data_IF_939475006284
#
_entry.id   IF_939475006284
#
_cell.length_a   1.000
_cell.length_b   1.000
_cell.length_c   1.000
_cell.angle_alpha   90.00
_cell.angle_beta   90.00
_cell.angle_gamma   90.00
#
_symmetry.space_group_name_H-M   'P 1'
#
loop_
_entity.id
_entity.type
_entity.pdbx_description
1 polymer ?
#
# COMPACT_ATOMS: atom_id res chain seq x y z
N UNK A 1 -18.75 -31.42 -11.04
CA UNK A 1 -18.31 -30.77 -9.30
C UNK A 1 -17.62 -29.90 -9.64
N UNK A 2 -18.17 -28.33 -9.25
CA UNK A 2 -17.43 -26.99 -9.53
C UNK A 2 -16.09 -27.27 -8.52
N UNK A 3 -15.22 -27.43 -9.01
CA UNK A 3 -13.99 -27.04 -7.69
C UNK A 3 -13.72 -25.95 -7.30
N UNK A 4 -13.97 -25.33 -6.11
CA UNK A 4 -13.67 -23.96 -5.51
C UNK A 4 -12.20 -23.65 -5.81
N UNK A 5 -12.17 -22.53 -6.93
CA UNK A 5 -10.88 -21.40 -6.82
C UNK A 5 -10.25 -21.07 -5.17
N UNK A 6 -8.80 -21.39 -5.25
CA UNK A 6 -8.46 -21.06 -3.84
C UNK A 6 -8.24 -19.69 -3.92
N UNK A 7 -8.24 -18.97 -2.58
CA UNK A 7 -7.93 -17.63 -2.46
C UNK A 7 -5.66 -17.74 -3.16
N UNK A 8 -5.29 -18.72 -2.90
CA UNK A 8 -3.80 -18.94 -3.65
C UNK A 8 -4.12 -18.93 -4.65
N UNK A 9 -4.38 -19.57 -5.67
CA UNK A 9 -4.88 -19.78 -7.32
C UNK A 9 -5.28 -18.05 -7.77
N UNK A 10 -6.26 -17.14 -6.86
CA UNK A 10 -6.39 -16.00 -7.15
C UNK A 10 -5.52 -15.27 -7.40
N UNK A 11 -3.78 -15.36 -6.63
CA UNK A 11 -3.17 -14.07 -5.89
C UNK A 11 -2.05 -14.66 -7.07
N UNK A 12 -2.41 -16.02 -7.15
CA UNK A 12 -1.10 -16.70 -8.61
C UNK A 12 -1.55 -15.90 -9.96
N UNK A 13 -3.00 -15.91 -10.28
CA UNK A 13 -3.61 -15.22 -11.27
C UNK A 13 -3.01 -13.92 -11.55
N UNK A 14 -2.96 -13.21 -10.16
CA UNK A 14 -2.88 -11.65 -10.61
C UNK A 14 -1.62 -11.25 -10.62
N UNK A 15 -0.61 -12.49 -9.80
CA UNK A 15 1.08 -12.02 -10.18
C UNK A 15 1.18 -12.61 -11.47
N UNK A 16 0.80 -13.47 -12.72
CA UNK A 16 0.75 -13.68 -13.50
C UNK A 16 0.17 -12.55 -14.61
N UNK A 17 -0.78 -11.68 -14.36
CA UNK A 17 -1.61 -9.80 -15.04
C UNK A 17 -0.50 -9.14 -15.00
N UNK A 18 0.19 -9.15 -13.88
CA UNK A 18 1.42 -8.51 -13.15
C UNK A 18 1.97 -7.95 -14.67
N UNK A 19 2.49 -8.86 -14.70
CA UNK A 19 3.64 -9.10 -15.62
C UNK A 19 3.62 -8.34 -17.10
N UNK A 20 2.65 -7.67 -17.29
CA UNK A 20 1.69 -6.93 -18.52
C UNK A 20 1.97 -5.65 -18.06
N UNK A 21 2.33 -5.08 -16.78
CA UNK A 21 2.28 -3.85 -16.52
C UNK A 21 4.32 -3.32 -16.76
N UNK A 22 4.94 -4.33 -16.98
CA UNK A 22 6.52 -4.02 -17.90
C UNK A 22 6.61 -4.39 -19.01
N UNK A 23 5.87 -5.29 -19.52
CA UNK A 23 6.51 -5.98 -21.06
C UNK A 23 4.95 -5.02 -22.04
N UNK A 24 5.10 -3.96 -22.41
CA UNK A 24 3.78 -3.67 -23.49
C UNK A 24 4.23 -4.36 -24.53
N UNK A 25 2.57 -5.43 -25.32
CA UNK A 25 2.58 -6.55 -26.13
C UNK A 25 3.31 -7.69 -25.98
N UNK A 26 3.66 -7.97 -24.79
CA UNK A 26 3.61 -9.83 -24.35
C UNK A 26 2.77 -10.37 -24.58
N UNK A 27 3.10 -11.37 -25.67
CA UNK A 27 1.71 -12.69 -25.61
C UNK A 27 2.27 -13.50 -24.01
N UNK A 28 1.30 -13.99 -23.63
CA UNK A 28 1.17 -14.95 -22.27
C UNK A 28 0.36 -16.08 -23.01
N UNK A 29 0.90 -17.28 -22.51
CA UNK A 29 0.71 -18.71 -23.24
C UNK A 29 -0.94 -19.31 -21.77
N UNK A 30 -1.29 -19.51 -22.68
CA UNK A 30 -2.97 -19.68 -21.70
C UNK A 30 -2.62 -20.94 -21.21
N UNK A 31 -1.80 -21.74 -21.79
CA UNK A 31 -1.58 -23.16 -21.46
C UNK A 31 -0.61 -23.29 -20.38
N UNK A 32 0.54 -22.25 -20.77
CA UNK A 32 1.27 -22.57 -19.17
C UNK A 32 0.65 -21.72 -18.01
N UNK A 33 -0.45 -21.33 -18.11
CA UNK A 33 -1.06 -20.76 -17.07
C UNK A 33 -1.89 -21.65 -16.33
N UNK A 34 -2.57 -22.70 -17.39
CA UNK A 34 -3.41 -23.73 -16.63
C UNK A 34 -2.74 -24.90 -16.62
N UNK A 35 -1.40 -24.94 -16.45
CA UNK A 35 -0.52 -25.98 -16.16
C UNK A 35 0.26 -25.58 -14.86
N UNK A 36 0.40 -24.13 -14.54
CA UNK A 36 0.54 -23.83 -13.34
C UNK A 36 -0.39 -24.05 -12.27
N UNK A 37 -1.76 -23.29 -12.95
CA UNK A 37 -2.30 -23.46 -11.28
C UNK A 37 -3.49 -24.87 -11.18
N UNK A 38 -2.92 -25.85 -12.20
CA UNK A 38 -3.60 -26.93 -12.70
C UNK A 38 -5.55 -27.26 -12.69
N UNK A 39 -5.56 -26.21 -13.90
CA UNK A 39 -6.58 -25.98 -14.06
C UNK A 39 -6.83 -26.37 -15.54
N UNK A 40 -8.41 -27.41 -15.41
CA UNK A 40 -8.88 -27.86 -17.27
C UNK A 40 -8.99 -26.63 -17.75
N UNK A 41 -9.33 -26.77 -19.07
CA UNK A 41 -9.62 -25.41 -19.89
C UNK A 41 -10.68 -25.39 -19.48
N UNK A 42 -12.30 -25.52 -19.23
CA UNK A 42 -13.48 -25.17 -18.74
C UNK A 42 -12.95 -24.44 -17.95
N UNK A 43 -12.40 -24.40 -16.69
CA UNK A 43 -12.31 -23.51 -15.39
C UNK A 43 -11.11 -21.86 -15.38
N UNK A 44 -9.60 -22.79 -16.66
CA UNK A 44 -9.77 -21.00 -17.32
C UNK A 44 -10.68 -20.24 -18.06
N UNK A 45 -11.22 -20.95 -19.02
CA UNK A 45 -12.07 -20.19 -19.68
C UNK A 45 -13.00 -19.20 -18.89
N UNK A 46 -13.31 -19.39 -17.81
CA UNK A 46 -14.75 -19.31 -16.95
C UNK A 46 -13.65 -18.36 -16.37
N UNK A 47 -12.53 -18.52 -15.65
CA UNK A 47 -11.04 -17.29 -15.15
C UNK A 47 -10.84 -16.13 -16.46
N UNK A 48 -10.81 -16.72 -17.61
CA UNK A 48 -10.77 -15.86 -18.01
C UNK A 48 -11.92 -14.92 -18.32
N UNK A 49 -13.04 -15.13 -18.05
CA UNK A 49 -14.15 -14.51 -18.86
C UNK A 49 -15.07 -13.58 -17.27
N UNK A 50 -14.33 -14.50 -16.29
CA UNK A 50 -14.26 -13.32 -14.86
C UNK A 50 -13.19 -12.13 -14.66
N UNK A 51 -11.72 -12.14 -15.81
CA UNK A 51 -10.97 -11.59 -15.62
C UNK A 51 -11.05 -10.43 -16.83
N UNK A 52 -12.08 -10.45 -17.71
CA UNK A 52 -12.44 -10.06 -18.63
C UNK A 52 -13.44 -8.66 -18.47
N UNK A 53 -14.94 -9.65 -17.79
CA UNK A 53 -15.57 -9.16 -16.74
C UNK A 53 -15.38 -8.19 -15.48
N UNK A 54 -14.08 -8.34 -15.21
CA UNK A 54 -13.31 -7.49 -14.15
C UNK A 54 -13.04 -6.16 -15.06
N UNK A 55 -11.61 -6.27 -16.16
CA UNK A 55 -11.57 -5.47 -16.75
C UNK A 55 -12.86 -4.13 -17.66
N UNK A 56 -13.89 -5.11 -18.11
CA UNK A 56 -14.97 -4.24 -18.48
C UNK A 56 -15.18 -3.04 -17.29
N UNK A 57 -15.74 -3.63 -15.89
CA UNK A 57 -16.53 -2.99 -14.75
C UNK A 57 -14.87 -2.15 -14.64
N UNK A 58 -13.82 -2.35 -14.39
CA UNK A 58 -12.94 -1.16 -14.41
C UNK A 58 -12.88 0.09 -15.74
N UNK A 59 -12.66 -0.13 -16.84
CA UNK A 59 -13.07 0.45 -17.73
C UNK A 59 -14.71 1.25 -18.19
N UNK A 60 -15.71 0.69 -16.72
CA UNK A 60 -16.73 1.32 -17.24
C UNK A 60 -17.20 2.19 -15.73
N UNK A 61 -17.93 0.98 -14.70
CA UNK A 61 -18.16 1.30 -13.56
C UNK A 61 -17.28 2.19 -12.74
N UNK A 62 -15.82 1.63 -12.96
CA UNK A 62 -15.02 2.23 -11.82
C UNK A 62 -13.88 3.46 -12.79
N UNK A 63 -14.60 3.69 -13.79
CA UNK A 63 -13.77 4.71 -14.75
C UNK A 63 -13.79 5.65 -13.82
N UNK A 64 -14.56 6.49 -13.70
CA UNK A 64 -14.54 8.25 -12.70
C UNK A 64 -14.83 7.62 -11.27
N UNK A 65 -15.18 6.24 -10.91
CA UNK A 65 -14.94 5.59 -9.44
C UNK A 65 -14.06 5.02 -9.17
N UNK A 66 -14.19 4.91 -7.33
CA UNK A 66 -13.06 3.85 -6.88
C UNK A 66 -14.07 3.00 -5.79
N UNK A 67 -13.69 1.70 -5.77
CA UNK A 67 -14.20 0.71 -4.76
C UNK A 67 -13.38 1.58 -3.43
N UNK A 68 -14.48 1.25 -2.02
CA UNK A 68 -13.32 1.58 -0.86
C UNK A 68 -14.41 0.43 -0.01
N UNK A 69 -13.82 0.16 1.18
CA UNK A 69 -14.02 -0.37 2.36
C UNK A 69 -14.94 0.78 2.83
N UNK A 70 -16.25 0.40 3.49
CA UNK A 70 -16.39 1.57 4.56
C UNK A 70 -17.48 0.14 5.99
N UNK A 71 -16.67 1.04 7.23
CA UNK A 71 -17.55 0.26 7.86
C UNK A 71 -18.86 1.22 8.86
N UNK A 72 -19.90 0.59 8.80
CA UNK A 72 -21.24 1.71 9.61
C UNK A 72 -21.89 0.41 9.79
N UNK A 73 -22.23 0.98 11.49
CA UNK A 73 -23.60 -0.16 12.37
C UNK A 73 -22.88 -1.45 12.43
N UNK A 74 -21.29 -1.67 12.77
CA UNK A 74 -21.21 -3.03 12.74
C UNK A 74 -21.36 -4.18 11.62
N UNK A 75 -21.26 -3.49 10.35
CA UNK A 75 -20.92 -4.04 9.54
C UNK A 75 -19.74 -3.47 8.57
N UNK A 76 -20.03 -4.11 7.58
CA UNK A 76 -18.82 -3.71 6.80
C UNK A 76 -19.93 -3.47 4.81
N UNK A 77 -19.66 -2.74 4.36
CA UNK A 77 -19.80 -2.05 3.21
C UNK A 77 -18.48 -2.05 2.16
N UNK A 78 -18.88 -2.32 0.99
CA UNK A 78 -18.14 -1.92 -0.14
C UNK A 78 -18.96 -0.41 -0.77
N UNK A 79 -18.35 0.35 -0.82
CA UNK A 79 -18.82 1.96 -1.43
C UNK A 79 -18.04 2.26 -2.40
N UNK A 80 -18.66 3.26 -3.44
CA UNK A 80 -18.33 3.46 -4.52
C UNK A 80 -17.97 5.38 -3.95
N UNK A 81 -16.97 5.46 -4.58
CA UNK A 81 -16.43 7.23 -4.35
C UNK A 81 -16.07 7.78 -6.11
N UNK A 82 -16.64 8.86 -6.26
CA UNK A 82 -15.86 9.87 -6.90
C UNK A 82 -13.94 9.76 -6.84
N UNK A 83 -13.31 9.80 -8.06
CA UNK A 83 -12.14 9.59 -8.24
C UNK A 83 -11.74 11.09 -8.45
N UNK A 84 -12.58 12.19 -7.99
CA UNK A 84 -12.61 13.32 -7.88
C UNK A 84 -12.20 13.67 -6.37
N UNK A 85 -13.25 12.66 -5.75
CA UNK A 85 -13.06 12.83 -3.98
C UNK A 85 -11.02 12.08 -3.71
N UNK A 86 -10.04 11.50 -4.16
CA UNK A 86 -9.56 10.81 -3.73
C UNK A 86 -8.10 11.50 -3.85
N UNK A 87 -8.26 13.11 -4.18
CA UNK A 87 -7.32 13.73 -3.14
C UNK A 87 -7.79 13.87 -1.82
N UNK A 88 -9.10 13.49 -1.19
CA UNK A 88 -8.89 13.28 0.65
C UNK A 88 -9.30 12.33 0.53
N UNK A 89 -8.82 10.77 -0.29
CA UNK A 89 -8.91 9.85 0.38
C UNK A 89 -7.78 8.61 0.21
N UNK A 90 -6.86 9.56 -0.30
CA UNK A 90 -5.47 8.67 0.08
C UNK A 90 -4.91 9.42 1.27
N UNK A 91 -5.18 10.82 1.60
CA UNK A 91 -4.90 10.84 3.26
C UNK A 91 -5.64 9.87 4.29
N UNK A 92 -5.18 8.66 4.19
CA UNK A 92 -5.69 7.76 5.82
C UNK A 92 -4.71 8.44 6.83
N UNK A 93 -4.18 9.73 6.51
CA UNK A 93 -3.98 10.23 8.24
C UNK A 93 -4.75 10.69 8.96
N UNK A 94 -4.46 9.98 9.84
CA UNK A 94 -6.13 10.04 11.65
C UNK A 94 -5.75 11.54 11.92
N UNK A 95 -6.66 11.84 12.32
CA UNK A 95 -7.23 13.18 12.79
C UNK A 95 -6.32 13.47 14.09
N UNK A 96 -6.34 12.07 14.94
CA UNK A 96 -5.75 12.15 15.57
C UNK A 96 -4.58 10.82 16.17
N UNK A 97 -3.57 10.38 16.51
CA UNK A 97 -2.49 9.59 16.18
C UNK A 97 -2.18 9.24 18.01
N UNK A 98 -2.30 8.36 18.57
CA UNK A 98 -1.57 7.58 19.54
C UNK A 98 -0.27 6.66 19.05
N UNK A 99 0.64 7.31 19.16
CA UNK A 99 2.05 6.63 18.78
C UNK A 99 3.28 6.74 20.08
N UNK A 100 3.93 5.53 20.40
CA UNK A 100 5.00 5.86 21.55
C UNK A 100 6.26 6.27 21.01
N UNK A 101 6.75 6.78 22.26
CA UNK A 101 7.97 7.47 22.39
C UNK A 101 9.23 6.56 21.67
N UNK A 102 9.34 5.72 21.21
CA UNK A 102 10.32 4.72 20.91
C UNK A 102 9.58 4.68 19.56
N UNK A 103 8.40 4.69 18.84
CA UNK A 103 8.20 4.92 17.35
C UNK A 103 8.58 6.56 17.20
N UNK A 104 8.32 7.06 18.09
CA UNK A 104 8.43 9.06 18.35
C UNK A 104 10.02 9.29 17.81
N UNK A 105 10.51 8.30 18.28
CA UNK A 105 12.27 8.45 18.33
C UNK A 105 12.83 8.03 16.73
N UNK A 106 12.13 6.84 16.40
CA UNK A 106 12.25 6.29 15.27
C UNK A 106 11.69 6.82 13.42
N UNK A 107 10.61 7.63 13.93
CA UNK A 107 10.16 8.54 12.95
C UNK A 107 11.23 9.98 12.71
N UNK A 108 11.61 10.60 13.92
CA UNK A 108 12.68 11.64 13.72
C UNK A 108 14.15 11.00 13.08
N UNK A 109 14.33 9.79 13.82
CA UNK A 109 15.87 9.09 12.45
C UNK A 109 15.72 9.17 11.67
N UNK A 110 14.58 8.28 11.07
CA UNK A 110 14.03 7.86 9.48
C UNK A 110 13.94 9.76 8.66
N UNK A 111 12.85 10.60 9.22
CA UNK A 111 13.27 12.09 8.87
C UNK A 111 14.55 12.16 8.61
N UNK A 112 15.19 12.35 9.54
CA UNK A 112 16.62 13.41 9.12
C UNK A 112 17.72 12.38 8.45
N UNK A 113 17.82 11.11 8.36
CA UNK A 113 18.26 10.22 7.63
C UNK A 113 17.50 10.73 6.08
N UNK A 114 16.42 10.50 6.07
CA UNK A 114 15.90 11.02 4.85
C UNK A 114 16.32 12.43 4.32
N UNK A 115 16.45 13.47 5.24
CA UNK A 115 16.68 14.88 4.36
C UNK A 115 18.02 15.38 4.61
N UNK A 116 19.06 14.50 5.57
CA UNK A 116 20.61 14.77 5.39
C UNK A 116 21.22 13.92 5.13
N UNK A 117 20.91 12.86 5.06
CA UNK A 117 22.03 11.44 5.35
C UNK A 117 21.85 10.59 3.76
N UNK A 118 20.79 10.46 3.33
CA UNK A 118 20.36 9.98 2.28
C UNK A 118 19.19 10.52 1.32
N UNK A 119 19.38 11.79 0.90
CA UNK A 119 18.48 13.23 0.34
C UNK A 119 18.00 12.37 -0.63
N UNK A 120 16.63 12.10 -0.69
CA UNK A 120 15.36 12.18 -1.24
C UNK A 120 15.08 10.18 -1.48
N UNK A 121 16.01 9.28 -1.04
CA UNK A 121 16.46 8.20 -1.26
C UNK A 121 15.51 7.51 -0.07
N UNK A 122 14.82 6.43 -1.15
CA UNK A 122 13.15 5.64 0.26
C UNK A 122 13.85 4.52 0.88
N UNK A 123 13.77 3.84 1.49
CA UNK A 123 14.01 2.96 2.05
C UNK A 123 13.81 1.38 1.31
N UNK A 124 14.91 -0.06 1.64
CA UNK A 124 14.45 -0.55 1.22
C UNK A 124 13.98 -1.65 2.30
N UNK A 125 12.83 -2.20 2.60
CA UNK A 125 12.68 -3.02 3.89
C UNK A 125 12.21 -4.47 3.44
N UNK A 126 12.22 -4.96 2.55
CA UNK A 126 12.11 -6.23 1.93
C UNK A 126 12.79 -7.49 2.43
N UNK A 127 14.03 -6.71 2.91
CA UNK A 127 15.58 -7.68 3.46
C UNK A 127 15.67 -7.08 4.29
N UNK A 128 15.54 -7.89 5.28
CA UNK A 128 15.29 -7.53 7.11
C UNK A 128 16.74 -7.09 7.23
N UNK A 129 18.19 -6.58 6.30
CA UNK A 129 19.00 -6.67 6.38
C UNK A 129 20.06 -5.83 7.84
N UNK A 130 19.23 -4.78 8.17
CA UNK A 130 19.54 -3.59 9.20
C UNK A 130 18.75 -3.43 10.24
N UNK A 131 19.55 -3.10 11.31
CA UNK A 131 18.39 -2.26 12.70
C UNK A 131 17.92 -1.49 12.18
N UNK A 132 17.69 -0.37 11.34
CA UNK A 132 16.75 0.67 10.64
C UNK A 132 15.93 0.49 9.71
N UNK A 133 15.87 -0.87 9.00
CA UNK A 133 15.32 -1.45 8.11
C UNK A 133 13.83 -2.28 8.98
N UNK A 134 14.34 -3.27 9.94
CA UNK A 134 13.85 -3.41 11.26
C UNK A 134 12.88 -2.47 11.98
N UNK A 135 13.01 -1.53 12.09
CA UNK A 135 12.51 -0.44 12.98
C UNK A 135 11.41 0.02 12.26
N UNK A 136 12.28 0.58 10.35
CA UNK A 136 10.97 0.82 9.73
C UNK A 136 9.74 0.30 9.16
N UNK A 137 10.00 -1.05 9.24
CA UNK A 137 9.48 -1.85 9.12
C UNK A 137 7.72 -2.02 10.11
N UNK A 138 8.55 -2.38 11.29
CA UNK A 138 7.76 -1.53 12.71
C UNK A 138 6.98 -0.93 12.39
N UNK A 139 7.73 0.42 12.50
CA UNK A 139 7.03 1.68 12.33
C UNK A 139 6.05 1.98 11.36
N UNK A 140 5.99 1.38 10.27
CA UNK A 140 5.07 0.93 8.77
C UNK A 140 4.10 0.04 9.23
N UNK A 141 4.11 -0.59 9.66
CA UNK A 141 3.41 -1.47 10.38
C UNK A 141 2.29 -1.19 11.66
N UNK A 142 2.62 -0.59 12.35
CA UNK A 142 2.15 -0.09 13.16
C UNK A 142 1.35 1.88 12.92
N UNK A 143 1.61 2.50 12.07
CA UNK A 143 1.70 3.75 11.50
C UNK A 143 2.05 3.77 10.08
N UNK A 144 1.05 3.37 9.16
CA UNK A 144 1.35 3.28 8.01
C UNK A 144 1.36 4.22 7.05
N UNK A 145 0.36 5.53 7.54
CA UNK A 145 0.38 7.04 7.23
C UNK A 145 1.65 8.06 7.13
N UNK A 146 2.54 7.42 7.88
CA UNK A 146 4.05 8.08 7.97
C UNK A 146 4.87 7.16 6.70
N UNK A 147 4.00 6.62 6.02
CA UNK A 147 4.82 6.22 4.38
C UNK A 147 4.02 5.88 3.46
N UNK A 148 4.99 6.02 2.22
CA UNK A 148 4.53 6.22 0.93
C UNK A 148 4.94 5.42 -0.01
N UNK A 149 4.52 4.74 -0.68
CA UNK A 149 4.76 3.91 -2.29
C UNK A 149 4.90 4.40 -3.33
N UNK A 150 6.34 4.37 -4.11
CA UNK A 150 6.04 5.20 -5.50
C UNK A 150 6.54 3.94 -7.02
N UNK A 151 5.75 3.09 -6.81
CA UNK A 151 6.05 1.63 -7.52
C UNK A 151 7.48 1.79 -7.87
N UNK A 152 8.48 1.70 -7.49
CA UNK A 152 9.77 1.69 -7.31
C UNK A 152 10.50 0.37 -6.44
N UNK A 153 9.88 -0.45 -5.82
CA UNK A 153 10.01 -1.09 -4.49
C UNK A 153 10.80 -0.98 -3.17
N UNK A 154 10.58 1.18 -2.91
CA UNK A 154 11.18 1.61 -2.06
C UNK A 154 10.06 2.06 -0.83
N UNK A 155 10.29 2.90 0.22
CA UNK A 155 9.27 2.97 1.00
C UNK A 155 9.74 4.41 1.46
N UNK A 156 9.09 5.76 0.83
CA UNK A 156 9.35 7.08 0.98
C UNK A 156 8.69 7.67 2.45
N UNK A 157 9.14 8.33 3.23
CA UNK A 157 8.42 9.07 4.30
C UNK A 157 7.36 10.02 3.97
N UNK A 158 6.08 10.05 4.06
CA UNK A 158 5.04 10.76 3.86
C UNK A 158 5.28 12.23 4.12
N UNK A 159 4.46 13.07 3.60
CA UNK A 159 4.45 14.49 3.82
C UNK A 159 4.13 14.74 5.43
N UNK A 160 3.52 14.35 6.05
CA UNK A 160 2.75 14.08 7.58
C UNK A 160 4.16 13.81 8.27
N UNK A 161 4.93 12.39 7.86
CA UNK A 161 5.95 12.05 8.35
C UNK A 161 7.05 13.02 8.92
N UNK A 162 7.52 13.47 7.04
CA UNK A 162 8.29 14.47 7.36
C UNK A 162 8.20 15.98 8.39
N UNK A 163 6.58 16.47 8.18
CA UNK A 163 6.47 17.94 8.82
C UNK A 163 6.51 16.85 10.68
N UNK A 164 6.04 16.31 10.69
CA UNK A 164 5.89 15.48 11.77
C UNK A 164 7.26 15.34 12.73
N UNK A 165 8.44 14.59 11.99
CA UNK A 165 9.84 14.63 12.00
C UNK A 165 10.37 15.92 12.45
N UNK A 166 10.08 17.24 11.66
CA UNK A 166 10.52 18.14 11.90
C UNK A 166 9.93 18.84 13.41
N UNK A 167 8.78 18.47 13.44
CA UNK A 167 8.03 19.44 14.98
C UNK A 167 8.73 18.34 16.61
N UNK A 168 8.88 17.04 16.05
CA UNK A 168 9.79 16.30 17.47
C UNK A 168 11.20 16.76 17.27
N UNK A 169 12.14 17.53 15.99
CA UNK A 169 13.31 17.67 15.97
C UNK A 169 13.17 19.09 16.96
N UNK A 170 12.17 19.63 16.61
CA UNK A 170 12.24 21.48 17.33
C UNK A 170 12.05 21.08 18.82
N UNK A 171 11.02 20.36 19.31
CA UNK A 171 10.49 19.87 20.96
C UNK A 171 11.52 18.96 21.63
N UNK A 172 12.42 18.05 20.81
CA UNK A 172 13.72 17.92 21.36
C UNK A 172 15.05 18.73 21.54
N UNK A 173 15.08 19.61 20.67
CA UNK A 173 16.09 20.91 21.19
C UNK A 173 15.44 21.73 21.72
N UNK A 174 14.47 22.37 22.30
CA UNK A 174 14.06 22.73 23.88
C UNK A 174 13.60 22.05 24.62
N UNK A 175 13.87 20.34 25.21
CA UNK A 175 13.91 19.42 26.24
C UNK A 175 13.07 19.48 26.69
N UNK A 176 11.79 19.26 25.97
CA UNK A 176 10.22 19.32 26.58
C UNK A 176 10.55 17.82 26.33
N UNK A 177 9.26 17.15 27.18
CA UNK A 177 8.63 16.32 27.14
C UNK A 177 7.53 16.06 25.87
N UNK A 178 7.37 15.45 24.96
CA UNK A 178 6.17 15.75 23.83
C UNK A 178 5.14 14.44 24.12
N UNK A 179 4.05 15.74 24.69
CA UNK A 179 2.75 14.88 25.24
C UNK A 179 1.86 14.93 24.26
N UNK A 180 2.09 16.15 23.46
CA UNK A 180 0.79 16.35 22.12
C UNK A 180 1.89 17.35 21.19
N UNK A 181 1.41 17.21 19.66
CA UNK A 181 1.72 17.58 18.83
C UNK A 181 0.53 18.09 17.55
N UNK A 182 0.57 19.12 17.17
CA UNK A 182 -0.48 19.58 16.24
C UNK A 182 0.68 19.36 15.04
N UNK A 183 -0.09 18.82 13.85
CA UNK A 183 0.98 18.92 12.94
C UNK A 183 -0.34 19.55 11.83
N UNK A 184 0.00 20.38 11.00
CA UNK A 184 -1.43 21.44 10.33
C UNK A 184 -1.00 21.03 8.80
#
# INVERSE_FOLDING_TARGET
MAQSITIKQLHQIISALEKFQTRKNSMFSLDKLAENLHLCEEELNEILELVFRFQQLFNSVFEESFLYKKWKNNKTYLVLKPKSEVKTLISNEPKEIEISQEHIRVLNDIVYYFQHVKIGMGFEIKRNNTELSRKIKDLKNNHPYFFEFRGNGLIYPSKLAVETGKLISFYKKSKKLITKLEVE
#
